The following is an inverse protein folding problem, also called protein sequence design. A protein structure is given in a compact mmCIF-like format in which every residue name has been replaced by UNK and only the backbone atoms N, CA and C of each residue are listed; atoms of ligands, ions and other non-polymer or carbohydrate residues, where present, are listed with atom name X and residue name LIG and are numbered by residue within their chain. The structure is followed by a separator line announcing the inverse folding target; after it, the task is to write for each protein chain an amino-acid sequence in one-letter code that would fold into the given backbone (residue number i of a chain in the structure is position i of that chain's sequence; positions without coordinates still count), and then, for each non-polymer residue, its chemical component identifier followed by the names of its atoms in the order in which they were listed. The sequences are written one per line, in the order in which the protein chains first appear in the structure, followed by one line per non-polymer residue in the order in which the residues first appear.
data_IF_779334955134
#
_entry.id   IF_779334955134
#
_cell.length_a   1.000
_cell.length_b   1.000
_cell.length_c   1.000
_cell.angle_alpha   90.00
_cell.angle_beta   90.00
_cell.angle_gamma   90.00
#
_symmetry.space_group_name_H-M   'P 1'
#
loop_
_entity.id
_entity.type
_entity.pdbx_description
1 polymer ?
#
# COMPACT_ATOMS: atom_id res chain seq x y z
N UNK A 1 -6.71 -15.61 -8.61
CA UNK A 1 -7.18 -14.77 -7.84
C UNK A 1 -8.53 -13.89 -9.14
N UNK A 2 -8.21 -13.95 -10.39
CA UNK A 2 -9.22 -13.79 -11.61
C UNK A 2 -9.80 -14.68 -11.41
N UNK A 3 -9.60 -15.88 -11.01
CA UNK A 3 -10.46 -17.04 -11.60
C UNK A 3 -11.65 -17.68 -10.30
N UNK A 4 -11.24 -16.46 -9.32
CA UNK A 4 -12.96 -16.14 -8.60
C UNK A 4 -13.99 -15.25 -8.92
N UNK A 5 -13.73 -14.47 -10.12
CA UNK A 5 -14.38 -13.66 -10.53
C UNK A 5 -14.86 -13.62 -11.63
N UNK A 6 -14.73 -15.08 -12.44
CA UNK A 6 -15.89 -15.72 -13.49
C UNK A 6 -16.48 -16.85 -12.86
N UNK A 7 -16.83 -16.77 -11.68
CA UNK A 7 -18.29 -17.56 -11.47
C UNK A 7 -19.45 -17.61 -12.49
N UNK A 8 -19.25 -18.41 -13.18
CA UNK A 8 -20.83 -18.16 -13.61
C UNK A 8 -21.66 -17.24 -13.52
N UNK A 9 -22.04 -16.79 -14.83
CA UNK A 9 -23.12 -15.84 -15.26
C UNK A 9 -24.17 -14.91 -14.33
N UNK A 10 -24.06 -15.44 -12.80
CA UNK A 10 -24.45 -14.64 -12.24
C UNK A 10 -23.51 -13.31 -11.66
N UNK A 11 -23.85 -12.41 -11.89
CA UNK A 11 -23.15 -11.08 -11.39
C UNK A 11 -23.56 -11.01 -9.92
N UNK A 12 -22.41 -11.97 -8.81
CA UNK A 12 -22.65 -11.75 -7.81
C UNK A 12 -23.12 -10.37 -7.07
N UNK A 13 -24.06 -9.86 -6.45
CA UNK A 13 -24.70 -8.83 -5.83
C UNK A 13 -23.66 -8.63 -4.70
N UNK A 14 -22.07 -8.43 -4.45
CA UNK A 14 -21.26 -8.04 -3.74
C UNK A 14 -21.52 -6.65 -2.99
N UNK A 15 -22.25 -6.85 -2.31
CA UNK A 15 -22.59 -5.86 -1.20
C UNK A 15 -21.74 -4.79 -0.96
N UNK A 16 -21.31 -4.36 -1.88
CA UNK A 16 -19.67 -3.81 -1.46
C UNK A 16 -18.90 -2.97 -2.92
N UNK A 17 -18.05 -2.05 -2.51
CA UNK A 17 -16.91 -1.81 -4.04
C UNK A 17 -15.97 -3.24 -3.92
N UNK A 18 -16.56 -3.82 -5.37
CA UNK A 18 -15.24 -4.90 -5.23
C UNK A 18 -13.29 -4.17 -5.84
N UNK A 19 -13.09 -4.49 -4.67
CA UNK A 19 -11.42 -3.81 -5.00
C UNK A 19 -10.55 -4.80 -5.55
N UNK A 20 -9.52 -4.45 -6.70
CA UNK A 20 -8.36 -5.26 -7.17
C UNK A 20 -7.48 -4.37 -6.11
N UNK A 21 -6.52 -5.61 -5.76
CA UNK A 21 -5.33 -5.26 -4.84
C UNK A 21 -3.54 -5.14 -5.67
N UNK A 22 -2.98 -4.74 -5.15
CA UNK A 22 -1.98 -4.80 -5.84
C UNK A 22 -1.25 -5.96 -6.38
N UNK A 23 -1.63 -6.79 -5.78
CA UNK A 23 -1.08 -8.29 -6.58
C UNK A 23 -1.48 -8.87 -7.01
N UNK A 24 -2.69 -8.19 -8.36
CA UNK A 24 -3.30 -8.62 -9.48
C UNK A 24 -2.33 -8.10 -10.55
N UNK A 25 -1.34 -7.02 -10.37
CA UNK A 25 -0.43 -6.27 -11.15
C UNK A 25 -0.80 -5.54 -12.26
N UNK A 26 -1.75 -4.41 -12.08
CA UNK A 26 -2.32 -3.62 -13.08
C UNK A 26 -1.51 -2.52 -13.05
N UNK A 27 -0.64 -2.32 -14.48
CA UNK A 27 0.23 -1.26 -14.83
C UNK A 27 -0.11 -0.16 -15.66
N UNK A 28 -1.07 -1.02 -16.55
CA UNK A 28 -1.85 0.29 -17.82
C UNK A 28 -3.75 -0.09 -17.99
N UNK A 29 -3.94 0.97 -18.90
CA UNK A 29 -5.14 1.18 -19.45
C UNK A 29 -5.93 -0.13 -19.54
N UNK A 30 -5.25 -0.86 -20.59
CA UNK A 30 -5.87 -1.94 -20.85
C UNK A 30 -6.60 -3.13 -19.82
N UNK A 31 -5.83 -3.00 -19.17
CA UNK A 31 -5.99 -3.74 -17.83
C UNK A 31 -7.06 -2.94 -17.09
N UNK A 32 -6.54 -2.25 -16.55
CA UNK A 32 -8.06 -1.35 -15.65
C UNK A 32 -9.09 -1.32 -16.48
N UNK A 33 -9.19 -1.40 -18.06
CA UNK A 33 -10.39 -1.44 -18.78
C UNK A 33 -10.68 -2.88 -18.25
N UNK A 34 -10.61 -3.86 -18.87
CA UNK A 34 -10.59 -5.05 -18.99
C UNK A 34 -11.58 -5.82 -17.45
N UNK A 35 -10.42 -5.17 -15.94
CA UNK A 35 -10.86 -4.93 -14.92
C UNK A 35 -12.37 -4.48 -14.48
N UNK A 36 -12.48 -3.31 -14.85
CA UNK A 36 -13.88 -2.73 -15.02
C UNK A 36 -14.68 -3.59 -15.33
N UNK A 37 -14.85 -3.55 -16.90
CA UNK A 37 -15.58 -4.64 -17.18
C UNK A 37 -15.99 -5.83 -16.96
N UNK A 38 -14.90 -6.76 -15.69
CA UNK A 38 -15.07 -7.28 -15.24
C UNK A 38 -16.58 -7.46 -13.60
N UNK A 39 -16.84 -5.79 -13.62
CA UNK A 39 -17.41 -5.03 -12.43
C UNK A 39 -16.69 -4.83 -11.20
N UNK A 40 -15.12 -4.90 -11.15
CA UNK A 40 -14.01 -4.06 -10.39
C UNK A 40 -14.26 -2.36 -10.24
N UNK A 41 -14.31 -1.85 -9.03
CA UNK A 41 -15.25 -0.50 -9.33
C UNK A 41 -13.30 0.01 -8.60
N UNK A 42 -13.10 -0.53 -8.29
CA UNK A 42 -11.50 0.36 -7.92
C UNK A 42 -10.52 -0.50 -7.99
N UNK A 43 -8.86 0.20 -8.31
CA UNK A 43 -7.93 -1.04 -8.47
C UNK A 43 -6.93 0.05 -7.78
N UNK A 44 -5.87 -1.05 -6.83
CA UNK A 44 -4.75 -0.32 -6.18
C UNK A 44 -3.30 -0.94 -7.55
N UNK A 45 -3.28 -0.07 -7.94
CA UNK A 45 -1.95 -0.41 -8.45
C UNK A 45 -0.60 -0.77 -7.82
N UNK A 46 0.21 -1.56 -8.32
CA UNK A 46 1.36 -1.83 -7.93
C UNK A 46 2.32 -0.55 -7.57
N UNK A 47 3.24 -0.82 -6.42
CA UNK A 47 3.40 0.40 -5.66
C UNK A 47 4.56 1.16 -6.54
N UNK A 48 5.73 0.35 -7.46
CA UNK A 48 6.68 0.88 -8.06
C UNK A 48 5.74 1.62 -9.55
N UNK A 49 4.67 1.62 -9.51
CA UNK A 49 3.96 2.25 -10.76
C UNK A 49 4.66 3.17 -10.92
N UNK A 50 5.69 3.97 -11.97
CA UNK A 50 5.69 5.58 -12.30
C UNK A 50 5.14 6.78 -11.66
N UNK A 51 5.19 7.26 -11.27
CA UNK A 51 4.22 8.86 -11.02
C UNK A 51 3.67 9.40 -12.16
N UNK A 52 4.50 9.26 -13.55
CA UNK A 52 3.78 9.56 -14.55
C UNK A 52 2.28 8.79 -15.05
N UNK A 53 2.78 7.74 -14.73
CA UNK A 53 1.83 6.50 -15.08
C UNK A 53 0.85 6.29 -14.51
N UNK A 54 0.38 6.51 -13.03
CA UNK A 54 -0.12 6.63 -12.27
C UNK A 54 -0.93 8.06 -12.00
N UNK A 55 -0.26 9.25 -12.38
CA UNK A 55 -1.34 10.40 -12.80
C UNK A 55 -1.69 10.09 -14.23
N UNK A 56 -1.30 9.45 -15.30
CA UNK A 56 -2.45 9.29 -16.65
C UNK A 56 -3.17 8.55 -16.14
N UNK A 57 -3.06 6.99 -15.17
CA UNK A 57 -4.37 6.24 -15.29
C UNK A 57 -5.07 6.93 -14.33
N UNK A 58 -4.70 7.36 -13.72
CA UNK A 58 -5.89 8.36 -12.60
C UNK A 58 -6.29 9.42 -13.76
N UNK A 59 -5.93 10.53 -14.20
CA UNK A 59 -6.48 10.95 -15.46
C UNK A 59 -7.33 10.78 -16.14
N UNK A 60 -7.20 9.39 -16.47
CA UNK A 60 -8.33 8.26 -17.39
C UNK A 60 -9.40 8.07 -16.78
N UNK A 61 -9.19 7.34 -15.68
CA UNK A 61 -10.67 6.72 -14.60
C UNK A 61 -11.11 7.63 -14.17
N UNK A 62 -11.04 8.86 -13.77
CA UNK A 62 -11.72 10.00 -13.47
C UNK A 62 -12.43 10.89 -14.53
N UNK A 63 -12.34 10.76 -15.62
CA UNK A 63 -13.14 10.67 -17.07
C UNK A 63 -14.18 9.74 -17.80
N UNK A 64 -13.73 8.37 -17.49
CA UNK A 64 -14.58 7.40 -17.69
C UNK A 64 -14.86 6.49 -17.07
N UNK A 65 -16.57 6.58 -17.29
CA UNK A 65 -17.18 5.98 -15.51
C UNK A 65 -17.11 4.17 -15.85
N UNK A 66 -16.62 3.83 -17.11
CA UNK A 66 -16.32 2.17 -17.24
C UNK A 66 -15.00 1.87 -16.68
N UNK A 67 -14.23 2.56 -16.19
CA UNK A 67 -12.93 2.26 -15.43
C UNK A 67 -13.08 2.60 -14.15
N UNK A 68 -12.32 1.93 -13.60
CA UNK A 68 -12.31 1.31 -12.47
C UNK A 68 -11.63 2.40 -11.78
N UNK A 69 -11.81 3.36 -10.66
CA UNK A 69 -10.87 4.33 -9.94
C UNK A 69 -9.89 3.77 -9.18
N UNK A 70 -8.69 4.89 -9.30
CA UNK A 70 -7.38 4.69 -8.65
C UNK A 70 -7.59 4.66 -7.06
N UNK A 71 -7.16 3.51 -6.40
CA UNK A 71 -6.43 3.58 -4.79
C UNK A 71 -5.14 3.32 -4.98
N UNK A 72 -4.53 4.54 -4.23
CA UNK A 72 -3.00 4.38 -3.58
C UNK A 72 -3.31 3.80 -2.35
N UNK A 73 -1.78 3.29 -2.17
CA UNK A 73 -1.25 3.12 -0.61
C UNK A 73 -0.42 3.87 -0.85
N UNK A 74 -0.76 5.02 0.49
CA UNK A 74 -0.35 6.17 1.08
C UNK A 74 0.40 5.90 2.58
N UNK A 75 0.27 4.50 3.40
CA UNK A 75 1.13 4.65 4.62
C UNK A 75 0.95 3.32 4.87
N UNK A 76 2.35 2.99 5.33
CA UNK A 76 2.21 1.78 6.15
C UNK A 76 3.41 0.64 5.03
N UNK A 77 3.67 -0.11 5.81
CA UNK A 77 4.85 -1.09 5.12
C UNK A 77 4.29 -1.68 3.76
N UNK A 78 5.64 -1.74 2.59
CA UNK A 78 5.28 -2.06 0.95
C UNK A 78 5.04 -3.71 1.04
N UNK A 79 4.47 -4.15 0.88
CA UNK A 79 3.92 -5.66 0.59
C UNK A 79 5.00 -6.05 -0.52
N UNK A 80 5.65 -6.56 -0.16
CA UNK A 80 7.12 -6.79 -1.21
C UNK A 80 6.96 -8.35 -1.95
N UNK A 81 6.75 -9.14 -0.97
CA UNK A 81 6.25 -10.82 -1.13
C UNK A 81 5.80 -11.59 -0.24
N UNK A 82 4.82 -12.67 -0.72
CA UNK A 82 4.56 -13.59 0.17
C UNK A 82 4.73 -14.97 -0.48
N UNK A 83 5.69 -15.41 0.89
CA UNK A 83 5.89 -16.86 0.86
C UNK A 83 4.76 -17.81 1.13
N UNK A 84 5.21 -19.15 0.83
CA UNK A 84 4.56 -20.55 1.07
C UNK A 84 4.91 -20.85 2.31
N UNK A 85 5.99 -20.82 3.03
CA UNK A 85 6.94 -20.91 4.20
C UNK A 85 6.56 -19.75 5.13
N UNK A 86 6.32 -20.17 6.29
CA UNK A 86 6.30 -19.09 7.22
C UNK A 86 7.47 -18.69 7.89
N UNK A 87 8.17 -17.37 7.42
CA UNK A 87 10.02 -16.97 7.53
C UNK A 87 9.78 -16.86 9.04
N UNK A 88 8.55 -15.80 9.94
CA UNK A 88 8.87 -15.59 10.85
C UNK A 88 8.45 -16.89 12.15
N UNK A 89 7.82 -17.62 11.52
CA UNK A 89 7.81 -19.13 12.45
C UNK A 89 9.09 -19.87 12.32
N UNK A 90 9.72 -20.02 11.36
CA UNK A 90 11.30 -20.34 11.20
C UNK A 90 12.42 -19.87 12.11
N UNK A 91 12.25 -18.33 12.24
CA UNK A 91 13.20 -17.28 12.96
C UNK A 91 12.76 -17.76 14.42
N UNK A 92 11.73 -18.26 14.86
CA UNK A 92 11.64 -18.89 16.24
C UNK A 92 11.91 -20.21 16.24
N UNK A 93 12.47 -20.94 15.26
CA UNK A 93 12.71 -22.24 15.74
C UNK A 93 11.07 -22.96 15.48
N UNK A 94 10.52 -22.66 14.51
CA UNK A 94 9.14 -23.46 14.49
C UNK A 94 8.47 -23.51 13.28
N UNK A 95 8.18 -24.22 12.44
CA UNK A 95 7.29 -24.44 11.40
C UNK A 95 5.53 -24.27 11.67
N UNK A 96 4.82 -24.38 10.08
CA UNK A 96 3.51 -23.15 10.19
C UNK A 96 2.73 -24.43 10.62
N UNK A 97 2.92 -25.24 10.98
CA UNK A 97 1.90 -26.85 12.09
C UNK A 97 2.17 -26.14 13.58
N UNK A 98 3.17 -25.97 13.75
CA UNK A 98 3.71 -25.66 15.29
C UNK A 98 3.84 -23.71 15.69
N UNK A 99 3.53 -23.33 14.49
CA UNK A 99 3.86 -21.65 14.53
C UNK A 99 3.01 -20.86 15.93
N UNK A 100 2.20 -21.29 16.34
CA UNK A 100 1.53 -20.98 18.12
C UNK A 100 1.56 -19.38 17.74
N UNK A 101 1.36 -18.75 16.48
CA UNK A 101 1.49 -17.04 16.33
C UNK A 101 2.41 -16.14 16.78
N UNK A 102 3.86 -16.77 16.30
CA UNK A 102 4.62 -16.57 16.88
C UNK A 102 4.74 -14.67 16.30
N UNK A 103 4.40 -14.87 14.89
CA UNK A 103 3.97 -13.52 14.52
C UNK A 103 3.71 -12.08 15.84
N UNK A 104 2.87 -12.51 16.50
CA UNK A 104 1.76 -11.70 17.81
C UNK A 104 2.91 -11.61 18.51
N UNK A 105 4.30 -11.95 18.82
CA UNK A 105 5.33 -11.36 19.34
C UNK A 105 6.12 -10.14 18.55
N UNK A 106 5.60 -9.70 17.34
CA UNK A 106 6.50 -8.62 16.77
C UNK A 106 5.10 -8.33 15.48
N UNK A 107 4.47 -7.31 16.54
CA UNK A 107 3.32 -6.98 15.74
C UNK A 107 3.33 -6.16 14.41
N UNK A 108 5.12 -4.76 15.06
CA UNK A 108 5.08 -4.10 12.99
C UNK A 108 6.32 -4.94 12.33
N UNK A 109 6.01 -6.70 12.54
CA UNK A 109 7.22 -7.88 12.16
C UNK A 109 8.58 -7.30 12.39
N UNK A 110 9.06 -8.67 12.44
CA UNK A 110 10.75 -9.31 12.41
C UNK A 110 11.26 -8.50 11.46
N UNK A 111 12.35 -7.42 12.47
CA UNK A 111 13.06 -6.98 11.56
C UNK A 111 14.34 -7.83 10.34
N UNK A 112 14.51 -7.89 9.46
CA UNK A 112 15.49 -8.41 9.14
C UNK A 112 16.36 -7.41 8.15
N UNK A 113 18.12 -7.73 8.74
CA UNK A 113 18.93 -7.05 8.18
C UNK A 113 19.57 -7.67 7.07
N UNK A 114 20.68 -6.88 6.46
CA UNK A 114 21.73 -7.22 5.84
C UNK A 114 22.95 -7.96 6.28
N UNK A 115 23.70 -8.39 5.48
CA UNK A 115 24.67 -9.28 6.08
C UNK A 115 25.75 -7.94 7.14
N UNK A 116 25.92 -6.72 6.30
CA UNK A 116 26.77 -5.71 7.18
C UNK A 116 26.10 -4.80 7.86
N UNK A 117 24.94 -5.71 8.50
CA UNK A 117 23.79 -5.07 9.57
C UNK A 117 23.28 -4.09 9.20
N UNK A 118 22.69 -4.05 8.20
CA UNK A 118 22.16 -2.36 7.80
C UNK A 118 20.61 -2.77 7.76
N UNK A 119 19.68 -2.22 7.72
CA UNK A 119 18.26 -1.96 8.02
C UNK A 119 17.67 -2.51 6.59
N UNK A 120 16.92 -3.33 6.36
CA UNK A 120 16.81 -4.33 4.69
C UNK A 120 15.04 -4.51 4.80
N UNK A 121 14.27 -5.69 5.51
CA UNK A 121 13.36 -5.94 5.42
C UNK A 121 12.33 -6.08 6.71
N UNK A 122 11.14 -6.21 6.93
CA UNK A 122 10.45 -7.13 7.93
C UNK A 122 9.56 -7.82 7.43
N UNK A 123 9.63 -9.07 8.51
CA UNK A 123 8.73 -10.19 7.94
C UNK A 123 7.44 -10.51 9.33
N UNK A 124 6.57 -10.34 8.55
CA UNK A 124 5.40 -10.81 8.87
C UNK A 124 4.46 -11.99 8.72
N UNK A 125 4.82 -12.77 9.16
CA UNK A 125 3.85 -14.10 9.25
C UNK A 125 5.00 -15.20 8.11
N UNK A 126 4.17 -15.07 6.87
CA UNK A 126 4.42 -15.57 5.15
C UNK A 126 4.68 -14.18 4.53
N UNK A 127 4.46 -13.10 5.03
CA UNK A 127 4.73 -11.61 4.42
C UNK A 127 6.10 -11.09 4.43
N UNK A 128 6.44 -11.11 3.16
CA UNK A 128 7.79 -10.17 3.10
C UNK A 128 7.55 -8.59 2.79
N UNK A 129 8.07 -7.69 3.71
CA UNK A 129 7.63 -6.08 4.10
C UNK A 129 8.44 -5.20 3.90
N UNK A 130 8.56 -3.97 3.46
CA UNK A 130 9.08 -2.73 3.58
C UNK A 130 9.95 -2.91 4.84
N UNK A 131 11.41 -2.67 5.19
CA UNK A 131 11.88 -2.20 6.26
C UNK A 131 11.28 -0.58 6.68
N UNK A 132 11.17 0.13 5.47
CA UNK A 132 10.66 1.88 6.32
C UNK A 132 8.84 1.73 5.64
N UNK A 133 8.36 2.49 6.50
CA UNK A 133 6.87 2.94 5.93
C UNK A 133 6.84 4.01 4.70
N UNK A 134 5.82 3.28 3.86
CA UNK A 134 5.61 4.26 2.80
C UNK A 134 4.60 5.39 3.66
N UNK A 135 4.97 6.59 2.79
CA UNK A 135 4.27 7.61 3.35
C UNK A 135 3.94 9.04 2.21
N UNK A 136 3.14 9.04 1.85
CA UNK A 136 2.86 9.63 0.68
C UNK A 136 2.19 10.78 0.81
N UNK A 137 2.33 11.46 2.06
CA UNK A 137 1.75 13.34 2.95
C UNK A 137 2.32 13.77 2.19
N UNK A 138 3.40 13.80 1.60
CA UNK A 138 3.65 15.09 0.58
C UNK A 138 3.02 15.15 -0.52
N UNK A 139 2.92 13.91 -1.47
CA UNK A 139 2.32 14.21 -2.54
C UNK A 139 0.91 13.90 -2.77
N UNK A 140 0.46 13.85 -1.24
CA UNK A 140 -1.30 13.50 -1.35
C UNK A 140 -2.31 14.72 -2.29
N UNK A 141 -2.04 15.67 -1.95
CA UNK A 141 -2.58 17.11 -2.92
C UNK A 141 -2.54 16.64 -3.97
N UNK A 142 -1.26 16.42 -4.67
CA UNK A 142 -1.15 16.56 -5.93
C UNK A 142 -2.10 14.99 -6.52
N UNK A 143 -1.55 13.90 -5.78
CA UNK A 143 -1.97 12.72 -5.90
C UNK A 143 -3.65 13.16 -6.26
N UNK A 144 -4.65 13.46 -5.39
CA UNK A 144 -5.84 13.76 -5.22
C UNK A 144 -6.17 14.61 -6.72
N UNK A 145 -5.40 15.82 -6.97
CA UNK A 145 -5.78 16.73 -8.17
C UNK A 145 -5.92 16.12 -8.91
N UNK A 146 -4.66 15.22 -9.52
CA UNK A 146 -4.60 13.83 -10.61
C UNK A 146 -5.61 13.45 -10.81
N UNK A 147 -6.66 12.78 -9.96
CA UNK A 147 -7.94 12.04 -10.03
C UNK A 147 -7.61 10.85 -9.48
N UNK A 148 -6.89 10.51 -8.27
CA UNK A 148 -6.94 9.36 -7.39
C UNK A 148 -7.80 9.69 -5.98
N UNK A 149 -8.65 8.56 -6.26
CA UNK A 149 -10.00 9.29 -5.21
C UNK A 149 -10.42 7.95 -4.30
N UNK A 150 -8.93 7.46 -3.53
CA UNK A 150 -9.03 6.66 -2.27
C UNK A 150 -7.58 6.98 -1.78
N UNK A 151 -7.39 6.77 -0.68
CA UNK A 151 -5.81 6.70 -0.28
C UNK A 151 -5.81 5.62 0.72
N UNK A 152 -5.45 4.41 0.63
CA UNK A 152 -5.05 3.42 1.69
C UNK A 152 -4.02 3.32 2.93
N UNK A 153 -4.48 3.60 3.87
CA UNK A 153 -3.30 3.63 5.28
C UNK A 153 -3.33 2.04 5.76
N UNK A 154 -2.16 1.56 5.82
CA UNK A 154 -1.67 0.11 6.17
C UNK A 154 -1.87 0.47 7.47
N UNK A 155 -1.83 -0.83 8.59
CA UNK A 155 -2.46 -0.48 9.79
C UNK A 155 -0.65 -0.95 10.24
N UNK A 156 -0.19 -0.19 10.77
CA UNK A 156 1.05 -0.27 11.67
C UNK A 156 0.99 -0.36 13.21
N UNK A 157 1.89 -0.49 13.92
CA UNK A 157 2.21 -0.66 15.40
C UNK A 157 2.31 0.87 15.99
N UNK A 158 1.42 1.71 15.28
CA UNK A 158 1.48 3.12 15.80
C UNK A 158 0.15 3.31 16.23
N UNK A 159 -0.16 5.02 16.48
CA UNK A 159 -1.89 5.93 16.28
C UNK A 159 -2.22 5.41 15.11
N UNK A 160 -2.52 4.27 14.47
CA UNK A 160 -3.46 4.47 13.36
C UNK A 160 -4.71 5.93 13.42
N UNK A 161 -5.08 5.66 14.38
CA UNK A 161 -6.05 7.18 14.46
C UNK A 161 -5.77 8.41 14.02
N UNK A 162 -4.75 8.81 14.82
CA UNK A 162 -3.85 10.11 14.56
C UNK A 162 -2.88 10.08 13.56
N UNK A 163 -2.36 9.04 12.89
CA UNK A 163 -2.14 8.64 11.28
C UNK A 163 -3.37 9.33 10.43
N UNK A 164 -4.60 8.48 10.43
CA UNK A 164 -5.86 8.62 9.83
C UNK A 164 -6.57 10.23 9.84
N UNK A 165 -5.92 10.81 10.97
CA UNK A 165 -6.77 12.18 11.15
C UNK A 165 -6.03 13.21 10.55
N UNK A 166 -4.35 12.94 10.65
CA UNK A 166 -3.82 14.05 10.08
C UNK A 166 -3.87 13.59 7.92
N UNK A 167 -4.01 12.12 7.71
CA UNK A 167 -4.46 12.72 6.00
C UNK A 167 -5.24 13.14 5.74
N UNK A 168 -6.59 13.08 6.63
CA UNK A 168 -7.48 13.55 5.96
C UNK A 168 -7.37 15.05 6.70
N UNK A 169 -6.89 15.66 7.53
CA UNK A 169 -6.87 17.17 7.44
C UNK A 169 -6.35 17.37 6.75
N UNK A 170 -5.08 16.70 6.05
CA UNK A 170 -4.43 17.30 4.54
C UNK A 170 -5.46 17.37 3.29
N UNK A 171 -5.88 15.92 3.17
CA UNK A 171 -6.79 16.03 2.12
C UNK A 171 -8.10 16.77 1.98
N UNK A 172 -8.86 17.72 3.49
CA UNK A 172 -9.81 18.84 3.66
C UNK A 172 -8.74 20.20 3.30
N UNK A 173 -7.04 20.00 3.64
CA UNK A 173 -6.62 21.32 3.49
C UNK A 173 -6.71 22.21 4.49
N UNK A 174 -7.03 21.24 5.45
CA UNK A 174 -6.69 21.84 7.49
C UNK A 174 -5.29 22.13 7.79
N UNK A 175 -4.36 21.27 7.43
CA UNK A 175 -3.10 21.59 7.90
C UNK A 175 -2.42 21.48 6.26
N UNK A 176 -1.12 21.99 6.41
CA UNK A 176 -0.18 22.14 5.55
C UNK A 176 0.73 21.19 5.72
N UNK A 177 1.43 20.32 4.26
CA UNK A 177 2.21 19.55 4.15
C UNK A 177 3.24 19.18 5.35
N UNK A 178 4.40 20.05 5.35
CA UNK A 178 5.49 20.11 6.59
C UNK A 178 4.69 19.75 7.84
N UNK A 179 3.80 20.44 8.02
CA UNK A 179 2.87 20.40 9.57
C UNK A 179 2.28 18.67 9.35
N UNK A 180 2.02 18.62 8.73
CA UNK A 180 1.20 16.92 8.48
C UNK A 180 2.81 15.97 8.49
N UNK A 181 3.68 15.75 7.63
CA UNK A 181 4.85 14.98 7.84
C UNK A 181 5.46 14.63 9.07
N UNK A 182 6.02 16.41 9.59
CA UNK A 182 6.48 16.25 11.02
C UNK A 182 5.43 15.40 12.05
N UNK A 183 3.90 15.49 11.66
CA UNK A 183 3.30 14.87 13.00
C UNK A 183 3.57 13.20 12.60
N UNK A 184 3.21 12.95 11.12
CA UNK A 184 3.19 11.28 11.00
C UNK A 184 4.34 10.87 11.41
N UNK A 185 5.85 11.77 10.67
CA UNK A 185 6.86 11.03 11.43
C UNK A 185 6.93 11.08 13.21
N UNK A 186 6.63 11.96 13.77
CA UNK A 186 6.81 11.72 15.31
C UNK A 186 5.76 10.54 15.85
N UNK A 187 4.84 10.22 15.06
CA UNK A 187 3.77 8.83 15.26
C UNK A 187 4.80 7.64 14.92
N UNK A 188 5.51 7.68 13.96
CA UNK A 188 6.32 7.12 13.35
C UNK A 188 7.12 6.32 14.85
N UNK A 189 7.99 7.02 15.61
CA UNK A 189 9.08 6.52 16.02
C UNK A 189 10.33 6.79 15.37
N UNK A 190 11.07 5.62 15.66
CA UNK A 190 12.56 5.06 15.19
C UNK A 190 11.94 4.65 13.97
N UNK A 191 10.90 4.33 13.18
CA UNK A 191 10.53 3.62 11.73
C UNK A 191 11.02 4.66 10.85
N UNK A 192 11.70 4.38 9.82
CA UNK A 192 11.84 5.55 8.52
C UNK A 192 10.89 5.82 7.64
N UNK A 193 10.80 6.40 7.13
CA UNK A 193 9.61 7.44 6.11
C UNK A 193 10.08 6.65 4.39
N UNK A 194 9.28 6.54 3.39
CA UNK A 194 9.85 6.14 2.24
C UNK A 194 8.83 6.62 1.29
N UNK A 195 9.23 7.07 0.13
CA UNK A 195 8.46 7.66 -0.90
C UNK A 195 8.52 7.98 -2.14
N UNK A 196 10.07 7.09 -2.20
CA UNK A 196 10.98 7.00 -3.66
C UNK A 196 9.89 6.60 -4.72
N UNK A 197 8.99 5.79 -4.82
CA UNK A 197 8.55 5.30 -5.85
C UNK A 197 8.22 6.39 -6.38
N UNK A 198 7.02 7.27 -5.86
CA UNK A 198 6.50 8.98 -6.47
C UNK A 198 7.67 9.60 -6.61
N UNK A 199 9.20 9.36 -6.75
CA UNK A 199 10.32 10.25 -7.14
C UNK A 199 11.03 9.34 -8.41
N UNK A 200 10.62 8.48 -8.81
CA UNK A 200 11.43 7.32 -9.73
C UNK A 200 12.63 7.20 -9.04
N UNK A 201 12.35 6.53 -8.11
CA UNK A 201 13.72 6.16 -7.14
C UNK A 201 13.73 5.29 -6.67
N UNK A 202 14.47 4.09 -5.77
CA UNK A 202 14.09 3.32 -5.05
C UNK A 202 12.86 3.29 -3.69
N UNK A 203 12.75 2.85 -4.18
CA UNK A 203 11.21 2.74 -3.07
C UNK A 203 11.36 3.03 -1.55
N UNK A 204 12.59 2.55 -1.25
CA UNK A 204 13.16 2.88 0.03
C UNK A 204 13.64 4.37 0.43
N UNK A 205 13.76 5.27 -0.60
CA UNK A 205 14.27 6.61 -0.55
C UNK A 205 13.20 7.33 0.21
N UNK A 206 13.79 8.32 0.47
CA UNK A 206 12.90 9.30 1.03
C UNK A 206 13.19 10.20 0.41
N UNK A 207 12.49 11.09 0.12
CA UNK A 207 12.40 12.96 -0.50
C UNK A 207 11.37 13.77 0.10
N UNK A 208 12.00 14.34 0.72
CA UNK A 208 11.39 15.86 1.38
C UNK A 208 10.34 16.67 0.60
N UNK A 209 9.05 17.11 0.48
CA UNK A 209 7.91 17.09 -0.05
C UNK A 209 8.73 18.91 0.03
#
# INVERSE_FOLDING_TARGET
ALGLLQRDGAKAEVAGAEVAGPGINSYNEATLRHLGGQGIQRVVPPPELPPASVRHLAGLSARDPEMPSLELQAFGRWPLAISARCYHARAYGRDKATCQYACADDPDGLPVDTLDDQPFLAVNGVQTLSHAYACLAGELPALAAAGVRAFRLLPQDVDMVAVAQVFRELLDGRTETGAALDRVEALCGDVPLANGYQHDAPGAAWYEA
#
